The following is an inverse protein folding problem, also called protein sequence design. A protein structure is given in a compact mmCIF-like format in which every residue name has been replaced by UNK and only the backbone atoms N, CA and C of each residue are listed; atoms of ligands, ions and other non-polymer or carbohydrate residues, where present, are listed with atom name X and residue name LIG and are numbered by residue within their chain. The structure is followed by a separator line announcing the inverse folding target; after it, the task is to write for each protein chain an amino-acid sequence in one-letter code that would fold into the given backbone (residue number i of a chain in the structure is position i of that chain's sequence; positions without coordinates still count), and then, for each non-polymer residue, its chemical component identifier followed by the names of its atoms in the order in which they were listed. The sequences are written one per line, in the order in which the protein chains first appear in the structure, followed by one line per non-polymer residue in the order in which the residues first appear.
data_IF_739547528108
#
_entry.id   IF_739547528108
#
_cell.length_a   1.000
_cell.length_b   1.000
_cell.length_c   1.000
_cell.angle_alpha   90.00
_cell.angle_beta   90.00
_cell.angle_gamma   90.00
#
_symmetry.space_group_name_H-M   'P 1'
#
loop_
_entity.id
_entity.type
_entity.pdbx_description
1 polymer ?
#
# COMPACT_ATOMS: atom_id res chain seq x y z
N UNK A 1 -111.00 86.88 -22.01
CA UNK A 1 -111.93 88.01 -23.72
C UNK A 1 -111.37 86.37 -24.37
N UNK A 2 -112.08 85.69 -24.54
CA UNK A 2 -112.33 84.79 -25.89
C UNK A 2 -112.87 85.52 -26.94
N UNK A 3 -112.23 85.67 -28.27
CA UNK A 3 -112.77 86.54 -29.42
C UNK A 3 -113.79 85.48 -30.50
N UNK A 4 -115.10 86.40 -30.36
CA UNK A 4 -116.41 85.55 -30.92
C UNK A 4 -115.97 84.96 -32.57
N UNK A 5 -116.42 84.03 -32.01
CA UNK A 5 -116.54 82.44 -33.75
C UNK A 5 -117.38 83.09 -34.21
N UNK A 6 -117.77 83.71 -35.52
CA UNK A 6 -118.53 84.12 -36.45
C UNK A 6 -119.34 82.70 -36.81
N UNK A 7 -120.55 82.87 -36.94
CA UNK A 7 -121.40 81.39 -37.27
C UNK A 7 -120.55 81.03 -38.89
N UNK A 8 -121.06 79.92 -39.28
CA UNK A 8 -120.51 79.49 -40.60
C UNK A 8 -121.60 79.81 -41.55
N UNK A 9 -120.96 80.67 -42.72
CA UNK A 9 -121.67 80.26 -43.74
C UNK A 9 -122.29 79.16 -44.19
N UNK A 10 -123.28 78.80 -44.30
CA UNK A 10 -123.44 77.44 -45.38
C UNK A 10 -123.02 77.46 -46.60
N UNK A 11 -122.15 76.61 -47.08
CA UNK A 11 -122.05 76.75 -48.90
C UNK A 11 -122.83 75.74 -49.40
N UNK A 12 -123.89 76.68 -50.37
CA UNK A 12 -124.13 75.89 -51.30
C UNK A 12 -123.48 74.69 -52.23
N UNK A 13 -123.64 73.20 -51.89
CA UNK A 13 -122.52 72.54 -52.86
C UNK A 13 -123.56 71.60 -53.79
N UNK A 14 -122.97 72.03 -55.07
CA UNK A 14 -123.53 71.88 -56.34
C UNK A 14 -123.31 70.31 -56.42
N UNK A 15 -124.21 69.60 -56.99
CA UNK A 15 -124.03 67.98 -56.65
C UNK A 15 -122.89 66.90 -57.11
N UNK A 16 -121.69 68.00 -57.73
CA UNK A 16 -120.52 66.82 -58.02
C UNK A 16 -119.48 67.32 -56.61
N UNK A 17 -119.73 68.06 -55.90
CA UNK A 17 -119.15 68.22 -54.73
C UNK A 17 -119.55 67.95 -53.39
N UNK A 18 -120.29 67.10 -53.59
CA UNK A 18 -120.84 65.97 -52.48
C UNK A 18 -119.71 64.70 -52.34
N UNK A 19 -119.41 64.34 -53.30
CA UNK A 19 -118.78 63.90 -53.49
C UNK A 19 -117.30 63.81 -53.27
N UNK A 20 -116.90 64.83 -53.28
CA UNK A 20 -115.60 65.64 -52.99
C UNK A 20 -115.71 65.76 -51.94
N UNK A 21 -116.21 66.52 -51.33
CA UNK A 21 -116.49 66.35 -49.84
C UNK A 21 -116.80 65.59 -48.71
N UNK A 22 -117.18 63.91 -49.23
CA UNK A 22 -117.05 62.84 -48.28
C UNK A 22 -115.84 62.36 -48.70
N UNK A 23 -114.95 62.27 -49.69
CA UNK A 23 -113.74 61.80 -50.03
C UNK A 23 -112.71 62.43 -49.31
N UNK A 24 -112.74 63.76 -49.38
CA UNK A 24 -111.79 64.60 -48.31
C UNK A 24 -112.25 64.36 -46.75
N UNK A 25 -113.55 64.05 -46.04
CA UNK A 25 -113.57 63.14 -45.18
C UNK A 25 -113.35 62.31 -44.69
N UNK A 26 -113.64 61.24 -45.68
CA UNK A 26 -112.60 60.03 -45.25
C UNK A 26 -111.26 59.79 -45.52
N UNK A 27 -111.12 60.56 -46.38
CA UNK A 27 -109.22 60.82 -46.82
C UNK A 27 -108.60 61.42 -44.99
N UNK A 28 -109.43 62.52 -44.74
CA UNK A 28 -109.01 63.36 -43.31
C UNK A 28 -109.35 61.89 -42.22
N UNK A 29 -110.26 61.63 -42.38
CA UNK A 29 -110.25 60.34 -41.08
C UNK A 29 -108.98 59.26 -41.70
N UNK A 30 -109.09 58.80 -42.55
CA UNK A 30 -107.54 58.08 -42.81
C UNK A 30 -106.48 58.66 -42.72
N UNK A 31 -106.26 59.83 -42.82
CA UNK A 31 -104.97 60.49 -42.39
C UNK A 31 -104.95 61.15 -40.52
N UNK A 32 -106.09 60.59 -40.30
CA UNK A 32 -106.08 60.84 -38.57
C UNK A 32 -105.74 59.77 -37.76
N UNK A 33 -106.31 58.40 -38.08
CA UNK A 33 -106.31 57.40 -38.57
C UNK A 33 -104.25 56.91 -38.56
N UNK A 34 -104.15 57.20 -39.82
CA UNK A 34 -102.75 57.56 -39.89
C UNK A 34 -101.90 57.81 -38.92
N UNK A 35 -101.87 59.12 -38.39
CA UNK A 35 -101.17 59.88 -37.72
C UNK A 35 -101.44 59.63 -36.43
N UNK A 36 -102.63 58.74 -35.66
CA UNK A 36 -102.38 58.31 -34.56
C UNK A 36 -101.71 56.85 -34.29
N UNK A 37 -101.96 55.96 -35.22
CA UNK A 37 -100.46 54.59 -35.60
C UNK A 37 -99.24 55.14 -35.59
N UNK A 38 -99.07 56.25 -36.49
CA UNK A 38 -97.55 56.66 -36.58
C UNK A 38 -96.94 57.26 -35.22
N UNK A 39 -98.13 57.62 -34.29
CA UNK A 39 -97.86 58.51 -32.81
C UNK A 39 -97.76 57.13 -31.88
N UNK A 40 -98.35 56.33 -32.19
CA UNK A 40 -98.85 55.10 -31.27
C UNK A 40 -97.06 54.68 -31.32
N UNK A 41 -96.79 54.36 -32.79
CA UNK A 41 -95.49 53.54 -33.22
C UNK A 41 -94.66 54.33 -32.62
N UNK A 42 -94.27 55.55 -32.58
CA UNK A 42 -93.40 56.58 -32.26
C UNK A 42 -93.42 56.97 -30.84
N UNK A 43 -94.07 56.31 -30.09
CA UNK A 43 -94.31 56.15 -28.28
C UNK A 43 -93.68 54.98 -28.21
N UNK A 44 -93.96 54.00 -28.79
CA UNK A 44 -93.79 52.26 -28.50
C UNK A 44 -92.16 52.36 -29.00
N UNK A 45 -91.64 52.63 -29.97
CA UNK A 45 -89.90 52.61 -29.92
C UNK A 45 -89.64 53.67 -29.53
N UNK A 46 -89.98 54.96 -28.69
CA UNK A 46 -89.24 55.71 -27.71
C UNK A 46 -89.32 54.55 -26.75
N UNK A 47 -90.46 54.09 -25.90
CA UNK A 47 -90.02 53.09 -24.54
C UNK A 47 -89.05 52.17 -25.26
N UNK A 48 -89.23 51.56 -26.07
CA UNK A 48 -88.16 50.51 -26.70
C UNK A 48 -86.66 50.85 -26.45
N UNK A 49 -86.43 52.13 -27.00
CA UNK A 49 -85.44 52.70 -26.86
C UNK A 49 -84.59 53.27 -25.81
N UNK A 50 -85.54 53.85 -24.58
CA UNK A 50 -85.22 53.74 -22.84
C UNK A 50 -85.40 52.48 -22.39
N UNK A 51 -85.74 51.17 -22.86
CA UNK A 51 -85.63 50.29 -22.13
C UNK A 51 -83.99 49.69 -22.45
N UNK A 52 -83.99 50.05 -24.10
CA UNK A 52 -82.74 49.14 -24.56
C UNK A 52 -81.34 50.20 -23.54
N UNK A 53 -81.60 51.61 -23.34
CA UNK A 53 -80.51 52.52 -23.41
C UNK A 53 -80.35 51.93 -21.92
N UNK A 54 -81.34 51.74 -20.97
CA UNK A 54 -81.45 51.33 -19.43
C UNK A 54 -80.39 49.43 -19.45
N UNK A 55 -80.60 48.66 -20.43
CA UNK A 55 -80.17 47.75 -20.55
C UNK A 55 -78.54 47.84 -20.77
N UNK A 56 -78.26 48.78 -21.68
CA UNK A 56 -77.27 48.69 -22.12
C UNK A 56 -75.73 49.23 -20.94
N UNK A 57 -77.02 50.72 -19.88
CA UNK A 57 -76.10 50.82 -18.89
C UNK A 57 -76.39 50.58 -18.25
N UNK A 58 -77.04 48.92 -17.38
CA UNK A 58 -76.31 48.36 -16.57
C UNK A 58 -75.22 46.78 -16.70
N UNK A 59 -75.14 46.94 -18.68
CA UNK A 59 -74.76 46.05 -18.93
C UNK A 59 -72.95 46.38 -18.90
N UNK A 60 -73.04 47.72 -19.24
CA UNK A 60 -72.01 49.13 -18.71
C UNK A 60 -71.39 48.62 -17.33
N UNK A 61 -72.36 48.99 -16.45
CA UNK A 61 -71.50 49.05 -15.20
C UNK A 61 -71.34 47.49 -14.68
N UNK A 62 -72.14 46.37 -14.79
CA UNK A 62 -71.41 45.29 -14.83
C UNK A 62 -70.01 45.19 -15.59
N UNK A 63 -69.78 45.50 -16.42
CA UNK A 63 -68.70 45.25 -16.94
C UNK A 63 -67.39 46.14 -16.48
N UNK A 64 -68.30 47.55 -16.28
CA UNK A 64 -66.99 47.90 -15.21
C UNK A 64 -66.77 47.44 -13.60
N UNK A 65 -67.69 46.79 -13.00
CA UNK A 65 -67.31 46.09 -11.47
C UNK A 65 -66.41 45.01 -11.96
N UNK A 66 -66.71 43.76 -13.69
CA UNK A 66 -65.69 43.02 -13.74
C UNK A 66 -64.10 43.26 -14.07
N UNK A 67 -63.79 44.53 -13.86
CA UNK A 67 -62.93 45.13 -14.44
C UNK A 67 -61.79 44.52 -13.03
N UNK A 68 -62.14 44.77 -11.89
CA UNK A 68 -61.26 44.68 -10.89
C UNK A 68 -61.16 43.34 -10.58
N UNK A 69 -61.92 42.57 -10.63
CA UNK A 69 -61.74 40.72 -10.65
C UNK A 69 -60.81 40.38 -11.74
N UNK A 70 -61.06 41.00 -12.98
CA UNK A 70 -60.00 40.13 -14.18
C UNK A 70 -58.76 40.72 -13.80
N UNK A 71 -58.36 41.91 -13.52
CA UNK A 71 -56.58 42.36 -12.83
C UNK A 71 -56.43 41.87 -11.53
N UNK A 72 -57.26 40.93 -10.91
CA UNK A 72 -57.22 40.32 -9.71
C UNK A 72 -56.50 38.50 -10.41
N UNK A 73 -57.35 38.28 -11.29
CA UNK A 73 -56.57 37.04 -11.98
C UNK A 73 -55.97 37.07 -12.47
N UNK A 74 -55.43 38.13 -13.40
CA UNK A 74 -54.33 38.14 -13.83
C UNK A 74 -53.18 38.39 -13.14
N UNK A 75 -53.02 38.76 -11.95
CA UNK A 75 -52.25 39.05 -10.99
C UNK A 75 -51.73 37.46 -9.87
N UNK A 76 -53.03 36.46 -9.87
CA UNK A 76 -52.76 35.44 -9.47
C UNK A 76 -52.51 34.18 -10.64
N UNK A 77 -52.34 34.54 -11.78
CA UNK A 77 -51.92 33.89 -12.73
C UNK A 77 -50.26 34.16 -12.90
N UNK A 78 -50.36 35.48 -13.20
CA UNK A 78 -48.84 35.84 -13.20
C UNK A 78 -47.92 35.39 -11.86
N UNK A 79 -48.52 35.35 -10.47
CA UNK A 79 -47.29 35.21 -9.55
C UNK A 79 -47.62 33.44 -9.29
N UNK A 80 -48.64 32.41 -10.05
CA UNK A 80 -48.43 31.52 -9.66
C UNK A 80 -47.43 30.64 -10.93
N UNK A 81 -46.83 31.37 -12.01
CA UNK A 81 -46.06 31.30 -13.22
C UNK A 81 -44.60 31.82 -11.92
N UNK A 82 -44.42 32.94 -11.04
CA UNK A 82 -43.31 32.95 -11.12
C UNK A 82 -43.71 31.88 -9.90
N UNK A 83 -44.31 31.31 -8.86
CA UNK A 83 -43.77 30.33 -7.95
C UNK A 83 -43.25 28.88 -8.79
N UNK A 84 -44.26 28.98 -9.86
CA UNK A 84 -44.18 27.66 -11.00
C UNK A 84 -42.58 27.50 -11.30
N UNK A 85 -42.13 28.88 -11.87
CA UNK A 85 -40.50 29.08 -12.01
C UNK A 85 -39.66 28.89 -11.18
N UNK A 86 -40.03 29.54 -9.79
CA UNK A 86 -39.08 29.41 -8.54
C UNK A 86 -38.67 27.53 -8.55
N UNK A 87 -40.02 27.28 -7.93
CA UNK A 87 -39.99 25.67 -7.97
C UNK A 87 -39.00 24.86 -8.91
N UNK A 88 -39.65 25.25 -10.38
CA UNK A 88 -38.66 24.24 -11.52
C UNK A 88 -37.21 24.20 -11.40
N UNK A 89 -36.97 26.24 -11.00
CA UNK A 89 -35.32 26.07 -10.31
C UNK A 89 -34.77 25.37 -9.08
N UNK A 90 -35.33 25.28 -8.28
CA UNK A 90 -34.95 24.77 -7.15
C UNK A 90 -35.12 22.87 -7.10
N UNK A 91 -35.80 22.79 -8.41
CA UNK A 91 -35.63 21.03 -8.62
C UNK A 91 -34.46 20.77 -9.44
N UNK A 92 -34.17 21.26 -10.55
CA UNK A 92 -33.01 21.73 -11.01
C UNK A 92 -32.00 21.58 -10.35
N UNK A 93 -32.06 22.57 -9.07
CA UNK A 93 -30.64 22.73 -8.44
C UNK A 93 -30.75 21.81 -6.92
N UNK A 94 -31.41 21.34 -6.99
CA UNK A 94 -31.62 19.50 -6.08
C UNK A 94 -31.26 18.53 -6.78
N UNK A 95 -31.73 18.30 -8.18
CA UNK A 95 -30.73 17.37 -9.29
C UNK A 95 -29.49 17.45 -9.41
N UNK A 96 -29.11 18.25 -9.66
CA UNK A 96 -27.32 19.18 -9.45
C UNK A 96 -26.86 18.45 -8.31
N UNK A 97 -27.43 18.65 -7.29
CA UNK A 97 -26.64 18.38 -6.10
C UNK A 97 -26.88 16.49 -5.93
N UNK A 98 -28.31 16.34 -6.30
CA UNK A 98 -27.81 14.61 -6.33
C UNK A 98 -26.95 14.20 -7.03
N UNK A 99 -27.14 14.67 -8.23
CA UNK A 99 -25.72 14.13 -9.30
C UNK A 99 -24.44 14.37 -9.05
N UNK A 100 -23.81 15.24 -8.02
CA UNK A 100 -23.10 15.66 -7.49
C UNK A 100 -22.37 14.51 -6.26
N UNK A 101 -23.64 14.54 -5.39
CA UNK A 101 -23.40 13.50 -4.30
C UNK A 101 -22.95 12.45 -4.90
N UNK A 102 -24.08 11.66 -5.95
CA UNK A 102 -23.60 10.54 -6.68
C UNK A 102 -22.86 10.43 -7.06
N UNK A 103 -21.94 10.88 -7.88
CA UNK A 103 -20.22 11.70 -7.81
C UNK A 103 -19.04 10.84 -7.15
N UNK A 104 -19.51 11.91 -6.15
CA UNK A 104 -18.76 11.71 -5.01
C UNK A 104 -18.96 10.08 -4.39
N UNK A 105 -19.74 9.95 -4.25
CA UNK A 105 -19.98 8.39 -3.81
C UNK A 105 -19.22 7.59 -4.12
N UNK A 106 -19.59 7.43 -5.87
CA UNK A 106 -18.23 6.65 -6.83
C UNK A 106 -16.79 6.81 -6.44
N UNK A 107 -16.98 8.30 -6.28
CA UNK A 107 -15.35 7.82 -6.28
C UNK A 107 -14.82 7.68 -4.79
N UNK A 108 -15.77 7.52 -4.08
CA UNK A 108 -15.59 7.26 -2.16
C UNK A 108 -15.43 5.66 -2.47
N UNK A 109 -15.85 5.30 -3.14
CA UNK A 109 -16.29 3.52 -2.92
C UNK A 109 -15.31 3.57 -3.66
N UNK A 110 -14.70 3.72 -4.98
CA UNK A 110 -13.47 3.58 -5.56
C UNK A 110 -12.09 3.62 -5.23
N UNK A 111 -12.06 4.79 -4.21
CA UNK A 111 -10.98 4.92 -2.89
C UNK A 111 -11.10 3.72 -1.93
N UNK A 112 -11.97 3.62 -1.60
CA UNK A 112 -12.20 2.52 -0.72
C UNK A 112 -12.01 1.27 -1.41
N UNK A 113 -12.66 0.33 -2.56
CA UNK A 113 -11.78 -0.58 -2.90
C UNK A 113 -10.05 -0.48 -3.16
N UNK A 114 -9.78 0.86 -3.51
CA UNK A 114 -8.14 0.58 -3.99
C UNK A 114 -7.17 0.64 -2.20
N UNK A 115 -8.24 1.23 -1.56
CA UNK A 115 -7.54 0.76 -0.41
C UNK A 115 -7.68 -0.55 0.48
N UNK A 116 -8.61 -1.31 0.09
CA UNK A 116 -9.09 -2.64 0.39
C UNK A 116 -7.70 -3.80 0.08
N UNK A 117 -7.64 -3.17 -1.96
CA UNK A 117 -7.01 -3.73 -2.39
C UNK A 117 -5.36 -3.65 -1.70
N UNK A 118 -5.11 -2.41 -1.72
CA UNK A 118 -3.94 -2.12 -0.66
C UNK A 118 -3.61 -2.70 0.28
N UNK A 119 -5.05 -2.82 0.92
CA UNK A 119 -4.51 -3.95 2.33
C UNK A 119 -4.25 -5.31 2.23
N UNK A 120 -5.14 -5.80 1.28
CA UNK A 120 -4.97 -7.54 1.19
C UNK A 120 -3.25 -7.42 0.47
N UNK A 121 -2.86 -6.74 -0.41
CA UNK A 121 -1.67 -6.80 -0.76
C UNK A 121 -0.39 -6.64 0.24
N UNK A 122 -0.63 -5.07 1.14
CA UNK A 122 0.13 -5.49 2.08
C UNK A 122 0.24 -6.88 3.04
N UNK A 123 -1.22 -6.96 3.24
CA UNK A 123 -1.21 -8.60 4.24
C UNK A 123 -0.82 -9.82 3.39
N UNK A 124 -0.39 -9.96 2.63
CA UNK A 124 0.51 -11.12 1.30
C UNK A 124 1.80 -10.86 1.41
N UNK A 125 2.25 -9.69 1.28
CA UNK A 125 3.53 -9.07 1.77
C UNK A 125 3.88 -9.65 3.11
N UNK A 126 3.52 -9.02 3.97
CA UNK A 126 3.90 -9.35 5.38
C UNK A 126 3.95 -11.06 5.31
N UNK A 127 2.75 -11.59 5.27
CA UNK A 127 2.83 -13.25 5.42
C UNK A 127 4.17 -13.64 4.61
N UNK A 128 4.65 -13.07 3.44
CA UNK A 128 5.75 -13.88 2.90
C UNK A 128 7.14 -13.41 3.75
N UNK A 129 6.58 -12.40 3.89
CA UNK A 129 8.21 -11.91 5.02
C UNK A 129 8.16 -12.88 6.43
N UNK A 130 7.07 -13.16 6.96
CA UNK A 130 7.03 -13.89 7.92
C UNK A 130 7.08 -15.39 7.38
N UNK A 131 6.82 -16.18 6.57
CA UNK A 131 7.00 -16.99 6.24
C UNK A 131 9.06 -17.37 5.82
N UNK A 132 9.28 -16.32 5.04
CA UNK A 132 10.61 -16.21 4.89
C UNK A 132 11.52 -16.56 6.52
N UNK A 133 11.34 -15.07 7.59
CA UNK A 133 11.49 -15.53 8.69
C UNK A 133 11.43 -16.83 9.45
N UNK A 134 10.51 -17.12 9.54
CA UNK A 134 10.19 -18.95 9.65
C UNK A 134 10.84 -20.18 9.55
N UNK A 135 11.33 -19.65 8.06
CA UNK A 135 12.11 -21.06 6.78
C UNK A 135 13.35 -20.54 7.21
N UNK A 136 13.98 -19.07 7.70
CA UNK A 136 15.38 -19.18 8.52
C UNK A 136 15.42 -19.48 9.45
N UNK A 137 14.55 -19.27 10.42
CA UNK A 137 14.60 -20.03 11.80
C UNK A 137 14.70 -21.49 11.89
N UNK A 138 13.82 -21.93 11.19
CA UNK A 138 14.17 -23.34 10.82
C UNK A 138 15.39 -23.99 10.35
N UNK A 139 15.82 -23.46 9.92
CA UNK A 139 17.23 -23.54 8.58
C UNK A 139 17.88 -23.28 9.93
N UNK A 140 18.10 -22.55 10.43
CA UNK A 140 19.56 -22.32 11.81
C UNK A 140 19.35 -23.11 12.67
N UNK A 141 17.78 -23.60 13.24
CA UNK A 141 17.52 -24.97 14.19
C UNK A 141 18.01 -26.16 13.74
N UNK A 142 17.73 -26.68 12.61
CA UNK A 142 18.49 -27.52 11.89
C UNK A 142 20.16 -27.55 12.37
N UNK A 143 20.62 -26.53 11.62
CA UNK A 143 21.92 -26.40 12.03
C UNK A 143 22.69 -26.29 13.41
N UNK A 144 21.93 -26.02 14.41
CA UNK A 144 21.95 -25.71 15.99
C UNK A 144 22.23 -27.19 15.79
N UNK A 145 21.03 -27.97 15.61
CA UNK A 145 20.85 -29.39 15.89
C UNK A 145 21.96 -30.61 15.24
N UNK A 146 21.81 -30.00 14.06
CA UNK A 146 23.57 -30.77 13.60
C UNK A 146 24.83 -30.49 14.10
N UNK A 147 25.29 -29.61 14.33
CA UNK A 147 26.44 -29.04 15.58
C UNK A 147 26.10 -29.42 16.60
N UNK A 148 24.85 -29.75 17.35
CA UNK A 148 24.79 -30.54 18.68
C UNK A 148 25.08 -31.81 18.72
N UNK A 149 25.02 -32.90 16.98
CA UNK A 149 25.27 -33.68 17.15
C UNK A 149 26.83 -34.29 16.69
N UNK A 150 27.61 -33.30 16.01
CA UNK A 150 28.67 -33.14 15.97
C UNK A 150 30.07 -33.06 17.19
N UNK A 151 28.68 -32.18 17.72
CA UNK A 151 30.12 -31.72 19.52
C UNK A 151 29.58 -32.89 19.93
N UNK A 152 28.70 -34.09 20.02
CA UNK A 152 28.31 -34.89 20.89
C UNK A 152 28.85 -35.89 20.54
N UNK A 153 29.22 -35.92 19.36
CA UNK A 153 30.18 -37.35 18.34
C UNK A 153 31.67 -37.13 19.10
N UNK A 154 32.16 -35.93 19.23
CA UNK A 154 33.59 -35.35 19.45
C UNK A 154 33.89 -35.51 20.77
N UNK A 155 32.81 -35.15 21.14
CA UNK A 155 33.36 -35.46 22.43
C UNK A 155 33.11 -37.30 23.28
N UNK A 156 32.56 -37.86 22.71
CA UNK A 156 33.13 -39.13 22.47
C UNK A 156 33.97 -39.78 22.41
N UNK A 157 34.42 -39.51 21.06
CA UNK A 157 35.68 -39.24 20.71
C UNK A 157 37.32 -38.94 21.50
N UNK A 158 37.12 -37.86 21.71
CA UNK A 158 37.91 -36.83 22.74
C UNK A 158 37.93 -38.09 24.54
N UNK A 159 36.43 -38.72 24.71
CA UNK A 159 37.07 -39.86 26.13
C UNK A 159 37.28 -40.98 25.45
N UNK A 160 37.15 -41.17 24.15
CA UNK A 160 37.76 -42.61 24.38
C UNK A 160 39.38 -42.79 23.64
N UNK A 161 39.81 -41.37 23.29
CA UNK A 161 40.97 -40.77 23.51
C UNK A 161 41.73 -40.49 24.60
N UNK A 162 40.86 -40.01 25.72
CA UNK A 162 42.11 -39.81 26.55
C UNK A 162 41.44 -41.42 27.52
N UNK A 163 40.63 -42.32 27.09
CA UNK A 163 41.17 -43.45 27.88
C UNK A 163 42.40 -44.47 27.21
N UNK A 164 42.05 -44.75 25.62
CA UNK A 164 43.37 -45.04 25.25
C UNK A 164 45.30 -44.29 25.37
N UNK A 165 45.16 -43.03 25.75
CA UNK A 165 46.07 -42.43 26.14
C UNK A 165 46.49 -42.67 27.63
N UNK A 166 45.56 -42.88 28.88
CA UNK A 166 45.42 -43.26 29.94
C UNK A 166 45.94 -45.06 29.84
N UNK A 167 45.57 -45.96 28.95
CA UNK A 167 45.79 -47.29 28.77
C UNK A 167 47.08 -47.85 28.03
N UNK A 168 47.76 -46.53 27.55
CA UNK A 168 48.94 -46.59 26.69
C UNK A 168 49.86 -46.08 27.81
N UNK A 169 49.75 -44.85 28.70
CA UNK A 169 50.51 -44.53 29.72
C UNK A 169 50.64 -45.57 30.92
N UNK A 170 49.70 -46.55 31.34
CA UNK A 170 49.63 -47.55 31.91
C UNK A 170 51.05 -48.90 31.82
N UNK A 171 50.63 -49.06 30.45
CA UNK A 171 51.28 -49.52 29.45
C UNK A 171 52.84 -49.46 29.69
N UNK A 172 53.44 -47.98 29.20
CA UNK A 172 54.48 -47.59 29.36
C UNK A 172 55.60 -47.57 31.04
N UNK A 173 54.59 -47.17 32.14
CA UNK A 173 54.96 -47.30 33.53
C UNK A 173 55.31 -48.91 33.35
N UNK A 174 54.38 -50.02 33.34
CA UNK A 174 54.76 -51.23 33.25
C UNK A 174 56.15 -52.09 32.65
N UNK A 175 56.31 -51.22 31.90
CA UNK A 175 57.59 -51.64 30.59
C UNK A 175 58.98 -50.84 31.72
N UNK A 176 58.36 -49.86 32.18
CA UNK A 176 59.87 -48.73 32.70
C UNK A 176 60.27 -49.89 33.83
N UNK A 177 59.06 -50.43 34.84
CA UNK A 177 59.40 -51.01 35.91
C UNK A 177 59.64 -52.30 35.67
N UNK A 178 59.40 -53.26 34.69
CA UNK A 178 60.10 -54.06 34.00
C UNK A 178 61.39 -54.15 33.69
N UNK A 179 61.70 -52.87 32.75
CA UNK A 179 63.31 -52.67 32.43
C UNK A 179 64.34 -52.15 33.52
N UNK A 180 63.84 -51.25 34.61
CA UNK A 180 64.06 -51.15 35.83
C UNK A 180 64.31 -52.98 36.82
N UNK A 181 63.59 -53.36 36.54
CA UNK A 181 64.06 -55.03 37.35
C UNK A 181 64.80 -55.52 36.43
N UNK A 182 64.86 -55.87 35.25
CA UNK A 182 65.58 -56.44 34.08
C UNK A 182 67.09 -55.71 34.61
N UNK A 183 67.37 -54.12 34.76
CA UNK A 183 69.02 -53.72 34.70
C UNK A 183 69.00 -54.22 36.42
N UNK A 184 68.57 -53.99 37.18
CA UNK A 184 68.75 -55.19 38.71
C UNK A 184 69.29 -56.42 38.46
N UNK A 185 68.81 -57.03 38.07
CA UNK A 185 69.00 -58.54 37.81
C UNK A 185 70.10 -58.65 36.89
N UNK A 186 70.28 -57.92 35.69
CA UNK A 186 71.66 -57.77 34.92
C UNK A 186 72.81 -57.24 35.80
N UNK A 187 72.73 -56.08 36.91
CA UNK A 187 73.58 -55.92 37.83
C UNK A 187 74.14 -56.94 38.85
N UNK A 188 73.12 -57.39 39.42
CA UNK A 188 72.97 -58.34 40.27
C UNK A 188 73.82 -59.80 40.03
N UNK A 189 73.72 -60.26 38.66
CA UNK A 189 74.42 -61.10 37.95
C UNK A 189 75.94 -60.45 37.50
N UNK A 190 76.48 -59.35 37.18
CA UNK A 190 77.57 -58.24 36.91
C UNK A 190 78.17 -58.81 38.31
N UNK A 191 77.73 -58.36 39.99
CA UNK A 191 78.09 -58.54 40.59
C UNK A 191 78.58 -59.94 41.14
N UNK A 192 77.68 -60.76 40.38
CA UNK A 192 78.15 -62.08 41.14
C UNK A 192 79.22 -63.16 40.08
N UNK A 193 79.22 -62.41 38.69
CA UNK A 193 80.50 -62.80 37.57
C UNK A 193 81.41 -62.09 38.35
N UNK A 194 81.52 -60.69 38.74
CA UNK A 194 82.74 -60.51 39.40
C UNK A 194 83.15 -60.77 40.66
N UNK A 195 82.26 -61.22 41.27
CA UNK A 195 83.22 -62.67 42.62
C UNK A 195 83.59 -63.23 42.23
N UNK A 196 83.05 -64.27 41.08
CA UNK A 196 83.40 -65.24 40.92
C UNK A 196 85.24 -65.00 39.92
N UNK A 197 85.30 -64.25 39.42
CA UNK A 197 86.27 -63.95 38.86
C UNK A 197 87.34 -63.83 39.44
N UNK A 198 86.88 -62.92 41.02
CA UNK A 198 87.83 -62.57 42.01
C UNK A 198 88.06 -63.77 42.40
N UNK A 199 87.54 -65.08 42.44
CA UNK A 199 87.61 -66.15 43.40
C UNK A 199 88.74 -67.08 42.10
N UNK A 200 88.80 -66.99 41.03
CA UNK A 200 89.46 -67.77 39.79
C UNK A 200 90.61 -67.11 40.21
N UNK A 201 90.53 -65.87 40.09
CA UNK A 201 92.06 -65.24 40.27
C UNK A 201 92.49 -65.44 41.17
N UNK A 202 92.12 -65.61 42.68
CA UNK A 202 92.42 -66.15 43.97
C UNK A 202 93.05 -67.50 43.83
N UNK A 203 92.46 -68.28 42.96
CA UNK A 203 92.52 -69.73 42.74
C UNK A 203 93.49 -70.04 42.17
N UNK A 204 94.03 -69.34 40.85
CA UNK A 204 95.13 -69.37 40.17
C UNK A 204 96.17 -68.57 40.88
N UNK A 205 96.15 -67.24 41.61
CA UNK A 205 97.36 -67.12 42.30
C UNK A 205 97.85 -68.22 43.43
N UNK A 206 96.76 -69.33 44.20
CA UNK A 206 97.18 -69.86 45.25
C UNK A 206 97.96 -71.37 44.56
N UNK A 207 96.99 -71.85 43.54
CA UNK A 207 97.97 -72.81 42.35
C UNK A 207 99.22 -72.16 41.55
N UNK A 208 99.59 -71.32 41.15
CA UNK A 208 100.99 -70.65 41.20
C UNK A 208 101.97 -71.02 42.03
N UNK A 209 101.08 -70.37 43.10
CA UNK A 209 101.99 -70.41 44.56
C UNK A 209 102.53 -71.63 44.20
N UNK A 210 101.89 -72.78 44.49
CA UNK A 210 101.36 -74.30 45.03
C UNK A 210 102.48 -74.80 44.31
N UNK A 211 102.51 -74.46 42.72
CA UNK A 211 103.68 -74.86 41.19
C UNK A 211 104.64 -74.51 41.69
N UNK A 212 104.82 -73.41 42.20
CA UNK A 212 106.48 -72.78 42.45
C UNK A 212 107.21 -73.18 43.89
N UNK A 213 105.88 -73.42 44.75
CA UNK A 213 106.43 -74.21 46.05
C UNK A 213 106.88 -75.73 45.87
N UNK A 214 106.13 -76.47 44.84
CA UNK A 214 106.73 -77.77 44.19
C UNK A 214 107.75 -78.12 43.72
N UNK A 215 108.43 -76.95 42.96
CA UNK A 215 109.19 -76.89 41.77
C UNK A 215 110.64 -77.22 42.29
N UNK A 216 110.66 -76.83 43.55
CA UNK A 216 112.60 -77.27 44.57
C UNK A 216 111.95 -78.46 44.95
N UNK A 217 110.88 -79.40 45.29
CA UNK A 217 111.12 -80.69 45.32
C UNK A 217 110.68 -81.87 44.63
N UNK A 218 110.46 -81.32 43.28
CA UNK A 218 110.16 -82.58 42.26
C UNK A 218 110.43 -81.79 40.90
N UNK A 219 112.25 -81.99 40.41
CA UNK A 219 112.13 -81.27 39.15
C UNK A 219 111.16 -81.63 37.73
N UNK A 220 111.05 -83.20 37.82
CA UNK A 220 110.33 -83.49 36.62
C UNK A 220 108.85 -82.74 36.15
N UNK A 221 108.21 -82.21 37.16
CA UNK A 221 106.92 -81.40 36.62
C UNK A 221 107.22 -79.86 35.82
N UNK A 222 108.50 -79.76 35.31
CA UNK A 222 109.15 -78.21 34.51
C UNK A 222 108.50 -78.58 33.11
N UNK A 223 107.25 -79.07 32.74
CA UNK A 223 107.04 -79.11 31.52
C UNK A 223 105.30 -79.71 31.29
N UNK A 224 104.87 -79.92 32.45
CA UNK A 224 103.08 -79.86 32.72
C UNK A 224 102.50 -78.97 32.25
N UNK A 225 102.19 -78.72 30.85
CA UNK A 225 101.19 -78.15 30.32
C UNK A 225 99.73 -78.05 30.60
N UNK A 226 99.10 -76.90 31.48
CA UNK A 226 97.46 -77.33 32.21
C UNK A 226 96.57 -77.77 31.03
N UNK A 227 96.32 -79.11 30.74
CA UNK A 227 95.74 -79.52 30.12
C UNK A 227 94.03 -78.94 30.13
N UNK A 228 93.66 -78.00 28.77
CA UNK A 228 92.38 -77.41 29.26
C UNK A 228 91.29 -78.07 28.99
N UNK A 229 90.71 -79.28 30.28
CA UNK A 229 89.51 -79.29 30.56
C UNK A 229 88.35 -78.47 30.57
N UNK A 230 88.83 -77.33 31.39
CA UNK A 230 88.53 -76.39 31.85
C UNK A 230 87.95 -75.33 31.10
N UNK A 231 88.96 -75.07 29.71
CA UNK A 231 88.77 -74.25 28.41
C UNK A 231 88.04 -74.52 27.57
N UNK A 232 87.58 -75.75 27.12
CA UNK A 232 86.78 -76.22 26.83
C UNK A 232 85.09 -76.32 26.79
N UNK A 233 84.95 -76.18 28.12
CA UNK A 233 83.98 -76.37 28.99
C UNK A 233 83.77 -74.24 29.24
N UNK A 234 84.76 -73.86 29.66
CA UNK A 234 84.42 -71.63 29.05
C UNK A 234 84.11 -71.83 27.56
N UNK A 235 84.63 -71.99 26.57
CA UNK A 235 84.42 -71.98 25.31
C UNK A 235 82.94 -72.49 25.05
N UNK A 236 82.57 -73.52 25.44
CA UNK A 236 81.12 -74.18 25.10
C UNK A 236 80.48 -73.18 25.58
N UNK A 237 80.59 -72.55 26.95
CA UNK A 237 79.66 -71.93 27.84
C UNK A 237 79.64 -70.33 27.27
N UNK A 238 80.88 -69.96 26.40
CA UNK A 238 80.95 -68.37 25.74
C UNK A 238 80.59 -68.61 24.57
N UNK A 239 80.39 -70.20 24.39
CA UNK A 239 79.42 -69.93 23.00
C UNK A 239 78.29 -69.96 22.67
N UNK A 240 77.56 -70.54 23.87
CA UNK A 240 75.73 -70.85 24.08
C UNK A 240 75.62 -69.34 24.93
N UNK A 241 76.47 -68.24 25.54
CA UNK A 241 76.06 -66.72 26.32
C UNK A 241 76.24 -66.19 25.08
N UNK A 242 76.97 -66.13 23.76
CA UNK A 242 77.09 -65.85 22.54
C UNK A 242 76.00 -66.01 21.78
N UNK A 243 75.53 -67.15 21.96
CA UNK A 243 74.10 -67.93 21.44
C UNK A 243 73.18 -66.53 22.06
N UNK A 244 73.06 -66.96 23.43
CA UNK A 244 72.06 -65.43 24.39
C UNK A 244 72.42 -64.38 23.74
N UNK A 245 73.54 -63.55 23.64
CA UNK A 245 73.56 -62.77 23.07
C UNK A 245 72.93 -62.16 22.09
N UNK A 246 73.35 -62.98 20.84
CA UNK A 246 72.56 -63.08 19.65
C UNK A 246 71.06 -63.64 19.85
N UNK A 247 70.68 -63.61 20.41
CA UNK A 247 68.95 -64.03 20.58
C UNK A 247 68.56 -62.56 21.32
N UNK A 248 69.16 -62.16 22.29
CA UNK A 248 68.56 -60.46 22.83
C UNK A 248 68.99 -59.03 21.98
N UNK A 249 69.82 -59.28 20.58
CA UNK A 249 70.76 -58.61 20.00
C UNK A 249 69.60 -58.31 19.01
N UNK A 250 68.63 -59.91 18.66
CA UNK A 250 67.27 -60.14 17.66
C UNK A 250 65.93 -59.48 18.17
N UNK A 251 66.08 -59.84 19.48
CA UNK A 251 64.85 -58.88 20.12
C UNK A 251 64.86 -57.70 20.45
N UNK A 252 65.86 -57.13 20.63
CA UNK A 252 66.06 -55.60 20.92
C UNK A 252 66.05 -55.15 19.05
N UNK A 253 66.44 -55.40 17.94
CA UNK A 253 66.18 -54.93 16.92
C UNK A 253 64.72 -55.37 16.45
N UNK A 254 64.03 -56.45 16.82
CA UNK A 254 62.92 -56.34 16.94
C UNK A 254 61.75 -55.17 17.12
N UNK A 255 62.48 -54.80 18.76
CA UNK A 255 61.96 -53.62 19.65
C UNK A 255 62.04 -52.34 18.86
N UNK A 256 63.36 -52.71 18.55
CA UNK A 256 64.13 -50.95 18.12
C UNK A 256 62.91 -50.87 16.51
N UNK A 257 62.86 -51.75 15.48
CA UNK A 257 62.14 -51.56 14.46
C UNK A 257 60.22 -51.39 14.96
N UNK A 258 60.06 -51.87 16.08
CA UNK A 258 58.75 -51.56 15.87
C UNK A 258 58.44 -50.26 16.93
N UNK A 259 59.45 -49.57 17.77
CA UNK A 259 59.42 -48.56 18.19
C UNK A 259 59.40 -47.18 17.02
N UNK A 260 60.13 -48.14 16.29
CA UNK A 260 60.37 -46.86 15.12
C UNK A 260 59.35 -46.46 14.40
N UNK A 261 58.40 -47.81 14.29
CA UNK A 261 56.72 -47.71 13.63
C UNK A 261 56.01 -46.67 14.30
N UNK A 262 56.47 -46.71 15.75
CA UNK A 262 55.42 -46.39 16.98
C UNK A 262 55.71 -44.89 16.90
N UNK A 263 56.78 -44.38 16.42
CA UNK A 263 57.20 -42.64 16.29
C UNK A 263 57.02 -42.67 15.35
N UNK A 264 57.15 -42.90 14.17
CA UNK A 264 56.70 -42.94 12.61
C UNK A 264 55.04 -42.81 12.66
N UNK A 265 54.35 -43.41 13.81
CA UNK A 265 52.59 -43.10 13.83
C UNK A 265 52.18 -42.06 14.58
N UNK A 266 53.32 -41.63 15.42
CA UNK A 266 53.02 -40.85 16.52
C UNK A 266 53.55 -39.13 15.44
N UNK A 267 54.34 -39.28 14.81
CA UNK A 267 54.78 -37.88 13.65
C UNK A 267 53.47 -37.96 12.81
N UNK A 268 53.15 -38.29 12.54
CA UNK A 268 51.55 -38.77 11.56
C UNK A 268 50.70 -37.97 12.56
N UNK A 269 50.29 -38.71 13.88
CA UNK A 269 49.58 -37.79 14.43
C UNK A 269 49.06 -36.37 14.73
N UNK A 270 50.93 -36.10 15.12
CA UNK A 270 51.37 -34.71 15.53
C UNK A 270 51.06 -34.01 14.27
N UNK A 271 51.39 -34.46 13.04
CA UNK A 271 51.10 -33.55 11.99
C UNK A 271 49.74 -33.33 11.84
N UNK A 272 48.92 -33.94 11.95
CA UNK A 272 47.38 -34.20 11.55
C UNK A 272 46.85 -33.36 13.13
N UNK A 273 47.16 -33.25 13.86
CA UNK A 273 46.92 -32.11 15.21
C UNK A 273 47.09 -30.89 14.91
N UNK A 274 48.39 -30.74 14.40
CA UNK A 274 48.84 -29.41 13.93
C UNK A 274 48.14 -28.88 12.97
N UNK A 275 47.57 -29.99 11.92
CA UNK A 275 46.83 -29.02 10.60
C UNK A 275 45.42 -28.57 11.44
N UNK A 276 44.56 -30.15 11.93
CA UNK A 276 43.71 -29.07 12.90
C UNK A 276 43.43 -28.13 13.74
N UNK A 277 44.88 -28.20 14.14
CA UNK A 277 45.10 -26.77 15.36
C UNK A 277 45.33 -25.29 14.17
N UNK A 278 45.60 -25.64 13.68
CA UNK A 278 45.52 -24.58 12.43
C UNK A 278 43.97 -23.84 11.79
N UNK A 279 43.23 -25.29 11.54
CA UNK A 279 41.89 -25.31 10.62
C UNK A 279 41.15 -24.52 11.81
N UNK A 280 40.88 -24.92 13.11
CA UNK A 280 40.24 -24.29 14.29
C UNK A 280 40.73 -22.51 14.44
N UNK A 281 41.93 -22.55 14.50
CA UNK A 281 42.35 -21.14 14.65
C UNK A 281 41.97 -19.99 13.31
N UNK A 282 41.83 -20.78 11.88
CA UNK A 282 41.26 -20.05 10.90
C UNK A 282 39.69 -20.39 11.21
N UNK A 283 39.09 -20.88 11.55
CA UNK A 283 37.46 -20.82 11.83
C UNK A 283 37.36 -20.09 13.11
N UNK A 284 38.31 -19.78 13.83
CA UNK A 284 37.96 -18.74 15.00
C UNK A 284 37.98 -17.23 14.85
N UNK A 285 39.57 -17.39 13.33
CA UNK A 285 39.22 -15.91 12.84
C UNK A 285 38.04 -15.66 12.13
N UNK A 286 37.64 -16.13 11.50
CA UNK A 286 35.99 -16.38 10.32
C UNK A 286 34.58 -16.29 11.19
N UNK A 287 34.68 -16.68 12.75
CA UNK A 287 34.00 -16.50 13.79
C UNK A 287 33.98 -15.16 14.01
N UNK A 288 35.04 -14.30 14.69
CA UNK A 288 35.56 -13.28 15.04
C UNK A 288 35.24 -11.73 14.08
N UNK A 289 35.73 -12.57 12.97
CA UNK A 289 35.11 -11.88 11.55
C UNK A 289 33.79 -11.57 11.47
N UNK A 290 32.59 -12.56 11.54
CA UNK A 290 31.68 -12.52 11.26
C UNK A 290 31.10 -12.20 12.71
N UNK A 291 31.48 -11.90 14.02
CA UNK A 291 30.87 -11.04 15.19
C UNK A 291 31.12 -9.83 14.62
N UNK A 292 32.06 -9.17 14.26
CA UNK A 292 32.33 -7.84 14.02
C UNK A 292 31.37 -7.01 12.76
N UNK A 293 31.05 -8.26 11.63
CA UNK A 293 30.50 -7.90 10.84
C UNK A 293 28.83 -7.94 11.47
N UNK A 294 28.36 -8.62 12.24
CA UNK A 294 26.97 -8.68 12.69
C UNK A 294 26.72 -7.21 13.62
N UNK A 295 27.84 -6.90 14.74
CA UNK A 295 27.68 -5.53 15.30
C UNK A 295 27.84 -4.45 14.44
N UNK A 296 28.82 -4.33 13.23
CA UNK A 296 28.48 -3.25 12.37
C UNK A 296 26.87 -3.45 11.11
N UNK A 297 26.48 -3.99 11.32
CA UNK A 297 25.20 -4.26 10.65
C UNK A 297 24.35 -3.57 11.74
N UNK A 298 24.29 -4.28 13.07
CA UNK A 298 23.34 -3.85 14.26
C UNK A 298 23.33 -2.34 14.18
N UNK A 299 24.97 -1.90 14.53
CA UNK A 299 24.96 -0.39 14.20
C UNK A 299 24.22 0.48 12.83
N UNK A 300 24.72 0.38 11.84
CA UNK A 300 24.22 0.59 10.61
C UNK A 300 22.17 0.70 10.24
N UNK A 301 21.90 -0.75 11.24
CA UNK A 301 20.01 -0.76 11.19
C UNK A 301 19.92 0.38 12.36
N UNK A 302 21.12 0.37 13.31
CA UNK A 302 19.99 1.60 14.47
C UNK A 302 20.13 2.68 13.92
N UNK A 303 21.18 3.23 12.81
CA UNK A 303 21.37 4.25 12.59
C UNK A 303 20.30 4.78 11.07
N UNK A 304 19.46 3.67 10.47
CA UNK A 304 18.87 3.56 9.70
C UNK A 304 17.29 3.99 10.61
N UNK A 305 17.34 3.40 11.65
CA UNK A 305 15.75 3.37 12.07
C UNK A 305 15.77 5.04 12.78
N UNK A 306 17.22 5.82 13.15
CA UNK A 306 17.28 6.59 13.94
C UNK A 306 17.08 7.92 12.48
N UNK A 307 17.46 7.28 10.83
CA UNK A 307 16.82 8.44 10.18
C UNK A 307 15.88 8.51 9.45
N UNK A 308 15.20 7.20 9.58
CA UNK A 308 13.36 6.99 9.30
C UNK A 308 12.71 7.61 10.43
N UNK A 309 12.93 7.21 11.47
CA UNK A 309 12.26 8.43 12.65
C UNK A 309 12.52 9.64 12.30
N UNK A 310 13.37 10.17 12.28
CA UNK A 310 13.63 11.58 12.19
C UNK A 310 13.04 12.15 10.48
N UNK A 311 12.86 11.50 9.68
CA UNK A 311 12.13 11.46 8.30
C UNK A 311 10.76 11.83 8.53
N UNK A 312 10.39 10.68 9.61
CA UNK A 312 8.73 10.76 9.58
C UNK A 312 8.52 12.27 10.48
N UNK A 313 9.06 12.22 11.59
CA UNK A 313 8.81 13.65 12.68
C UNK A 313 8.75 14.63 11.46
N UNK A 314 9.78 15.18 10.60
CA UNK A 314 10.15 16.36 9.96
C UNK A 314 8.34 15.91 8.47
N UNK A 315 7.94 15.07 7.88
CA UNK A 315 6.88 14.80 7.25
C UNK A 315 5.74 14.46 7.67
N UNK A 316 5.89 14.60 9.58
CA UNK A 316 4.24 14.75 10.14
C UNK A 316 4.37 16.12 10.40
N UNK A 317 5.64 16.72 10.84
CA UNK A 317 5.36 18.09 11.15
C UNK A 317 5.48 19.52 9.85
N UNK A 318 5.68 18.77 8.56
CA UNK A 318 5.60 19.41 7.31
C UNK A 318 3.98 19.16 7.33
N UNK A 319 3.54 18.48 7.69
CA UNK A 319 1.87 17.65 6.88
C UNK A 319 1.04 18.28 7.62
N UNK A 320 1.21 18.57 9.56
CA UNK A 320 0.60 19.44 9.89
C UNK A 320 0.78 20.64 9.60
N UNK A 321 1.99 21.58 9.23
CA UNK A 321 1.91 22.81 9.01
C UNK A 321 1.12 23.27 7.66
N UNK A 322 1.51 22.33 7.06
CA UNK A 322 0.30 22.61 5.26
C UNK A 322 -1.29 22.34 5.83
N UNK A 323 -1.48 21.46 6.64
CA UNK A 323 -3.17 21.07 7.06
C UNK A 323 -3.62 22.40 7.79
N UNK A 324 -2.63 23.34 8.98
CA UNK A 324 -2.99 24.52 9.51
C UNK A 324 -3.00 25.52 8.56
N UNK A 325 -2.36 25.56 7.96
CA UNK A 325 -2.40 27.02 6.68
C UNK A 325 -4.16 26.26 5.64
N UNK A 326 -4.15 25.28 5.29
CA UNK A 326 -5.26 25.13 4.42
C UNK A 326 -6.85 25.27 5.29
N UNK A 327 -6.94 25.06 6.86
CA UNK A 327 -7.30 25.03 7.41
C UNK A 327 -7.78 27.01 8.03
N UNK A 328 -6.67 27.00 8.21
CA UNK A 328 -6.88 29.49 8.36
C UNK A 328 -7.27 29.46 6.85
N UNK A 329 -6.75 29.22 5.86
CA UNK A 329 -7.33 29.91 4.22
C UNK A 329 -8.56 29.61 4.05
N UNK A 330 -9.36 28.57 4.73
CA UNK A 330 -10.22 27.96 4.27
C UNK A 330 -11.42 28.92 5.37
N UNK A 331 -11.01 28.75 6.62
CA UNK A 331 -11.73 29.59 7.67
C UNK A 331 -11.72 31.22 7.20
N UNK A 332 -10.45 31.38 6.42
CA UNK A 332 -10.89 32.74 5.94
C UNK A 332 -12.01 33.41 4.81
N UNK A 333 -12.02 32.33 3.74
CA UNK A 333 -12.82 32.23 3.19
C UNK A 333 -14.22 31.72 3.14
N UNK A 334 -14.42 31.20 4.46
CA UNK A 334 -15.85 31.10 4.77
C UNK A 334 -16.45 32.46 5.58
N UNK A 335 -15.29 33.19 6.38
CA UNK A 335 -16.07 34.49 7.37
C UNK A 335 -16.25 35.53 5.80
N UNK A 336 -14.98 35.22 4.65
CA UNK A 336 -15.73 36.42 3.96
C UNK A 336 -16.79 36.04 3.17
N UNK A 337 -17.28 34.81 2.68
CA UNK A 337 -18.67 34.51 2.34
C UNK A 337 -19.50 34.86 3.82
N UNK A 338 -19.43 34.37 4.56
CA UNK A 338 -20.34 35.16 5.78
C UNK A 338 -20.62 36.63 5.36
N UNK A 339 -19.53 36.96 5.31
CA UNK A 339 -20.01 38.87 5.41
C UNK A 339 -20.52 38.67 4.46
N UNK A 340 -20.20 38.43 3.39
CA UNK A 340 -20.80 38.78 1.78
C UNK A 340 -22.33 38.29 1.92
N UNK A 341 -22.55 37.30 2.23
CA UNK A 341 -24.30 36.84 2.62
C UNK A 341 -24.89 37.50 3.34
N UNK A 342 -24.52 38.08 4.43
CA UNK A 342 -24.68 38.67 5.90
C UNK A 342 -25.25 40.61 4.56
N UNK A 343 -24.11 40.98 4.09
CA UNK A 343 -24.17 42.16 3.25
C UNK A 343 -25.41 42.11 1.99
N UNK A 344 -25.41 40.74 1.41
CA UNK A 344 -26.68 40.41 0.54
C UNK A 344 -27.78 40.50 1.13
N UNK A 345 -28.04 39.50 1.85
CA UNK A 345 -29.27 39.78 3.08
C UNK A 345 -29.64 41.04 3.09
N UNK A 346 -29.14 41.77 3.94
CA UNK A 346 -29.17 43.02 4.37
C UNK A 346 -29.73 43.87 3.46
N UNK A 347 -29.13 43.82 1.82
CA UNK A 347 -29.36 44.72 0.47
C UNK A 347 -31.04 44.09 0.24
N UNK A 348 -31.13 42.64 0.09
CA UNK A 348 -32.59 42.25 0.47
C UNK A 348 -33.70 42.92 1.27
N UNK A 349 -33.34 43.26 2.34
CA UNK A 349 -34.21 43.50 3.34
C UNK A 349 -34.49 44.99 3.29
N UNK A 350 -33.42 45.84 2.58
CA UNK A 350 -33.65 47.11 2.30
C UNK A 350 -34.51 47.46 1.16
N UNK A 351 -35.67 47.36 2.01
CA UNK A 351 -36.78 48.11 0.38
C UNK A 351 -36.43 47.79 -0.89
N UNK A 352 -37.13 46.27 -1.73
CA UNK A 352 -37.59 46.37 -3.24
C UNK A 352 -36.66 46.40 -4.33
N UNK A 353 -35.28 46.50 -3.58
CA UNK A 353 -33.78 47.01 -4.73
C UNK A 353 -33.38 45.16 -4.92
N UNK A 354 -32.91 44.85 -6.08
CA UNK A 354 -32.82 43.69 -6.32
C UNK A 354 -31.17 43.90 -5.73
N UNK A 355 -30.78 42.71 -5.47
CA UNK A 355 -29.51 42.85 -4.39
C UNK A 355 -28.63 42.77 -5.34
N UNK A 356 -27.23 43.48 -5.33
CA UNK A 356 -26.15 44.00 -6.38
C UNK A 356 -24.87 42.75 -6.18
N UNK A 357 -24.80 42.01 -6.70
CA UNK A 357 -23.82 40.82 -6.95
C UNK A 357 -22.58 41.97 -7.60
N UNK A 358 -21.18 42.08 -6.84
CA UNK A 358 -20.15 42.90 -7.85
C UNK A 358 -19.60 42.18 -9.08
N UNK A 359 -19.32 42.05 -9.76
CA UNK A 359 -19.01 41.83 -11.23
C UNK A 359 -17.49 41.20 -10.99
N UNK A 360 -16.65 41.34 -10.20
CA UNK A 360 -15.60 40.55 -10.30
C UNK A 360 -15.91 39.36 -9.43
N UNK A 361 -17.81 39.23 -8.73
CA UNK A 361 -18.06 38.08 -7.85
C UNK A 361 -18.50 37.30 -9.55
N UNK A 362 -19.39 37.94 -10.00
CA UNK A 362 -19.83 37.23 -11.11
C UNK A 362 -18.71 36.67 -12.26
N UNK A 363 -17.59 37.29 -12.41
CA UNK A 363 -16.69 36.90 -13.07
C UNK A 363 -15.39 35.64 -12.54
N UNK A 364 -15.65 35.72 -11.31
CA UNK A 364 -15.09 34.46 -10.25
C UNK A 364 -15.93 33.64 -10.16
N UNK A 365 -16.96 33.68 -10.19
CA UNK A 365 -17.99 32.66 -10.47
C UNK A 365 -18.28 32.21 -11.95
N UNK A 366 -17.84 32.83 -12.88
CA UNK A 366 -18.01 32.17 -14.13
C UNK A 366 -16.67 31.53 -14.88
N UNK A 367 -15.75 31.75 -13.84
CA UNK A 367 -14.13 31.24 -14.30
C UNK A 367 -14.22 30.29 -13.18
N UNK A 368 -14.46 29.88 -12.32
CA UNK A 368 -15.04 28.72 -11.62
C UNK A 368 -15.62 27.73 -11.98
N UNK A 369 -17.36 28.24 -12.71
CA UNK A 369 -17.86 27.49 -13.73
C UNK A 369 -17.11 26.92 -15.33
N UNK A 370 -16.31 27.74 -15.67
CA UNK A 370 -15.26 27.27 -17.06
C UNK A 370 -14.74 26.71 -16.55
N UNK A 371 -13.99 26.60 -15.42
CA UNK A 371 -12.87 25.16 -15.01
C UNK A 371 -13.36 24.24 -14.58
N UNK A 372 -14.84 24.41 -14.05
CA UNK A 372 -15.31 22.93 -13.81
C UNK A 372 -15.82 22.12 -14.81
N UNK A 373 -16.44 23.38 -15.87
CA UNK A 373 -16.82 23.04 -17.32
C UNK A 373 -15.60 21.93 -17.93
N UNK A 374 -14.47 22.88 -17.88
CA UNK A 374 -13.23 22.35 -18.54
C UNK A 374 -12.40 21.29 -18.37
N UNK A 375 -12.75 20.95 -16.89
CA UNK A 375 -12.01 19.78 -16.18
C UNK A 375 -13.12 18.50 -16.62
N UNK A 376 -14.05 18.77 -16.29
CA UNK A 376 -15.41 17.78 -16.48
C UNK A 376 -15.41 16.98 -17.98
N UNK A 377 -15.37 18.25 -18.93
CA UNK A 377 -15.67 17.87 -20.64
C UNK A 377 -14.42 17.94 -21.21
N UNK A 378 -13.57 17.21 -21.61
CA UNK A 378 -12.65 17.35 -22.24
C UNK A 378 -12.68 16.96 -23.94
N UNK A 379 -12.66 18.23 -24.26
CA UNK A 379 -13.76 18.88 -25.92
C UNK A 379 -14.29 19.65 -26.13
N UNK A 380 -14.52 20.60 -24.73
CA UNK A 380 -15.71 21.48 -25.16
C UNK A 380 -14.03 22.84 -24.83
N UNK A 381 -14.36 23.78 -25.94
CA UNK A 381 -13.91 24.76 -26.06
C UNK A 381 -14.79 26.07 -26.34
N UNK A 382 -14.45 27.00 -25.68
CA UNK A 382 -14.99 28.03 -25.01
C UNK A 382 -14.35 29.43 -25.47
N UNK A 383 -14.14 30.20 -26.45
CA UNK A 383 -13.34 31.32 -27.04
C UNK A 383 -14.14 32.72 -27.60
N UNK A 384 -14.30 33.76 -26.48
CA UNK A 384 -15.02 34.79 -27.55
C UNK A 384 -16.51 34.53 -27.99
N UNK A 385 -17.59 33.93 -27.58
CA UNK A 385 -18.62 33.73 -28.31
C UNK A 385 -18.84 32.30 -29.10
N UNK A 386 -17.94 31.72 -29.11
CA UNK A 386 -17.78 30.34 -29.91
C UNK A 386 -17.56 28.96 -29.08
N UNK A 387 -18.63 28.43 -28.90
CA UNK A 387 -18.49 26.85 -27.87
C UNK A 387 -18.07 25.92 -29.22
N UNK A 388 -16.86 25.08 -29.33
CA UNK A 388 -16.80 24.01 -30.00
C UNK A 388 -16.57 22.74 -29.00
N UNK A 389 -17.31 21.68 -29.73
CA UNK A 389 -17.23 20.68 -28.86
C UNK A 389 -17.21 19.24 -29.58
N UNK A 390 -16.18 18.48 -29.56
CA UNK A 390 -15.15 17.56 -29.74
C UNK A 390 -16.38 16.53 -29.40
N UNK A 391 -16.97 15.81 -30.58
CA UNK A 391 -18.15 14.62 -30.25
C UNK A 391 -18.06 13.51 -31.41
N UNK A 392 -18.45 12.52 -30.26
CA UNK A 392 -18.30 10.99 -31.14
C UNK A 392 -19.58 11.13 -31.71
N UNK A 393 -19.55 9.90 -33.14
CA UNK A 393 -20.76 9.85 -33.70
C UNK A 393 -21.04 8.82 -33.22
N UNK A 394 -21.80 7.93 -32.77
CA UNK A 394 -22.39 6.29 -32.23
C UNK A 394 -23.69 6.18 -32.40
N UNK A 395 -23.62 4.88 -32.97
CA UNK A 395 -25.34 4.45 -33.16
C UNK A 395 -25.37 2.96 -32.22
N UNK A 396 -26.95 3.14 -31.41
CA UNK A 396 -26.43 2.20 -30.08
C UNK A 396 -26.99 0.82 -31.08
N UNK A 397 -28.16 1.30 -32.19
CA UNK A 397 -28.93 0.33 -32.47
C UNK A 397 -29.24 0.78 -33.88
N UNK A 398 -29.63 -0.16 -34.77
CA UNK A 398 -30.52 0.38 -36.05
C UNK A 398 -31.22 1.36 -36.07
N UNK A 399 -31.50 1.80 -35.50
CA UNK A 399 -32.53 3.43 -35.48
C UNK A 399 -32.22 4.14 -34.20
N UNK A 400 -31.12 4.38 -33.47
CA UNK A 400 -30.91 5.38 -32.90
C UNK A 400 -28.93 6.02 -32.89
N UNK A 401 -29.09 6.93 -33.82
CA UNK A 401 -27.73 8.12 -34.01
C UNK A 401 -28.00 8.96 -32.82
N UNK A 402 -26.70 9.20 -32.37
CA UNK A 402 -26.72 10.01 -31.20
C UNK A 402 -25.18 10.64 -31.13
N UNK A 403 -24.72 11.45 -30.21
CA UNK A 403 -23.87 12.05 -29.99
C UNK A 403 -23.30 11.80 -28.76
N UNK A 404 -21.97 11.14 -28.73
CA UNK A 404 -21.02 10.56 -27.42
C UNK A 404 -19.97 11.68 -27.27
N UNK A 405 -20.55 13.00 -26.02
CA UNK A 405 -19.55 13.69 -25.38
C UNK A 405 -18.73 12.71 -24.61
N UNK A 406 -17.37 12.68 -24.50
CA UNK A 406 -16.08 12.15 -23.99
C UNK A 406 -15.69 12.89 -22.95
N UNK A 407 -15.59 11.72 -21.80
CA UNK A 407 -15.38 12.27 -20.42
C UNK A 407 -13.94 12.45 -20.23
N UNK A 408 -13.29 12.75 -19.30
CA UNK A 408 -12.12 12.78 -18.92
C UNK A 408 -10.78 11.69 -18.93
N UNK A 409 -11.75 10.33 -19.19
CA UNK A 409 -11.24 9.27 -18.87
C UNK A 409 -11.00 8.40 -20.37
N UNK A 410 -12.09 8.68 -21.25
CA UNK A 410 -11.94 8.31 -22.36
C UNK A 410 -11.09 8.61 -23.88
N UNK A 411 -10.35 9.42 -23.70
CA UNK A 411 -10.30 10.75 -24.76
C UNK A 411 -8.89 10.36 -25.20
N UNK A 412 -8.10 9.05 -25.15
CA UNK A 412 -6.53 9.17 -25.53
C UNK A 412 -6.84 8.22 -26.56
N UNK A 413 -7.83 7.41 -26.82
CA UNK A 413 -8.08 6.42 -28.39
C UNK A 413 -8.86 7.23 -29.80
N UNK A 414 -9.80 7.91 -29.29
CA UNK A 414 -11.13 8.48 -30.16
C UNK A 414 -10.53 9.98 -30.22
N UNK A 415 -9.54 10.52 -30.14
CA UNK A 415 -9.06 12.05 -30.73
C UNK A 415 -9.11 12.21 -32.08
N UNK A 416 -8.54 10.99 -32.72
CA UNK A 416 -8.67 11.31 -34.15
C UNK A 416 -9.90 10.95 -34.74
N UNK A 417 -11.12 10.70 -34.18
CA UNK A 417 -12.04 10.52 -34.94
C UNK A 417 -13.01 11.12 -34.59
N UNK A 418 -13.18 12.07 -33.80
CA UNK A 418 -14.22 12.98 -33.33
C UNK A 418 -14.70 14.11 -34.24
N UNK A 419 -16.05 14.20 -34.65
CA UNK A 419 -16.36 15.54 -34.95
C UNK A 419 -16.15 16.84 -34.16
N UNK A 420 -16.60 18.01 -35.07
CA UNK A 420 -16.49 19.47 -34.16
C UNK A 420 -17.76 19.82 -34.31
N UNK A 421 -18.50 20.50 -33.02
CA UNK A 421 -19.35 20.87 -33.51
C UNK A 421 -19.13 22.57 -33.09
N UNK A 422 -19.43 23.08 -33.81
CA UNK A 422 -19.47 24.94 -33.46
C UNK A 422 -20.40 25.54 -33.48
N UNK A 423 -20.84 25.96 -32.14
CA UNK A 423 -21.73 26.40 -31.70
C UNK A 423 -21.28 27.72 -31.63
N UNK A 424 -21.79 28.85 -32.43
CA UNK A 424 -21.64 30.33 -32.60
C UNK A 424 -22.88 31.21 -31.75
N UNK A 425 -22.69 32.09 -30.81
CA UNK A 425 -23.71 32.50 -29.94
C UNK A 425 -23.22 33.90 -30.66
N UNK A 426 -24.01 34.45 -31.72
CA UNK A 426 -23.94 35.12 -32.68
C UNK A 426 -25.19 35.79 -32.08
N UNK A 427 -25.81 37.02 -32.52
CA UNK A 427 -27.37 37.52 -33.20
C UNK A 427 -27.41 37.33 -34.78
N UNK A 428 -28.92 36.46 -34.99
CA UNK A 428 -28.70 36.26 -35.86
C UNK A 428 -28.77 37.37 -36.81
N UNK A 429 -28.03 37.63 -37.88
CA UNK A 429 -27.95 38.46 -39.01
C UNK A 429 -28.90 38.32 -39.46
N UNK A 430 -30.04 39.59 -39.87
CA UNK A 430 -30.89 39.79 -40.43
C UNK A 430 -30.70 40.12 -41.86
#
# INVERSE_FOLDING_TARGET
MPPERKKPIKPVILPGDAQLVAKLQQDNKRIQEELGKAQEELKSATVKMQTQERARSKIEAELLRLKPASRLLDTVTADSEGLWTGLRSAITEISKKDAALKEQLQIAEKKESEYQAGTTTLRSELDLVLKREQSGQIKALAQITELQKSLKTAEREHVAFAQQAAVKEAGWTREQDALKDALKKSETRFQATERTLTEYRKSEELFTASLAALHPAVPSLAGVEPKPVSVMKALFQELLEARQQLGRVSALEAQLKEEQAKNAASDKLDSRIGSLVEENRLLQEQLDGLSTDSKLFAEKAKEATATLETAVANAKASASAETEKQRIDLDRKVSKLEAENVSLLQQMDSTHKVAFVPPERVSALLDEFYANIRTNLKGLDVQDSEVRLKVGFGSLSSGHTGFVIPTAGNTAEIKDSLGEVVLRLGKKDR
#
